data_IF_414233678537
#
_entry.id   IF_414233678537
#
_cell.length_a   1.000
_cell.length_b   1.000
_cell.length_c   1.000
_cell.angle_alpha   90.00
_cell.angle_beta   90.00
_cell.angle_gamma   90.00
#
_symmetry.space_group_name_H-M   'P 1'
#
loop_
_entity.id
_entity.type
_entity.pdbx_description
1 polymer ?
#
# COMPACT_ATOMS: atom_id res chain seq x y z
N UNK A 1 -6.93 11.59 -16.36
CA UNK A 1 -7.48 10.63 -14.97
C UNK A 1 -9.20 10.67 -15.29
N UNK A 2 -9.04 8.96 -15.93
CA UNK A 2 -10.53 8.41 -16.74
C UNK A 2 -10.32 7.30 -16.22
N UNK A 3 -9.57 6.25 -15.51
CA UNK A 3 -9.20 5.03 -14.95
C UNK A 3 -10.53 4.87 -14.21
N UNK A 4 -11.61 3.62 -15.09
CA UNK A 4 -12.46 3.06 -14.09
C UNK A 4 -12.64 2.47 -13.02
N UNK A 5 -11.34 1.51 -12.76
CA UNK A 5 -10.30 1.51 -11.41
C UNK A 5 -10.58 2.76 -10.29
N UNK A 6 -10.14 3.85 -10.71
CA UNK A 6 -9.95 5.01 -10.09
C UNK A 6 -11.58 5.69 -9.91
N UNK A 7 -12.10 5.76 -10.02
CA UNK A 7 -13.77 6.13 -9.96
C UNK A 7 -14.49 4.84 -9.07
N UNK A 8 -14.14 3.64 -9.26
CA UNK A 8 -14.38 2.81 -8.13
C UNK A 8 -14.07 2.60 -6.51
N UNK A 9 -12.48 2.87 -7.37
CA UNK A 9 -11.73 3.70 -5.71
C UNK A 9 -12.39 4.79 -5.22
N UNK A 10 -12.70 5.90 -5.69
CA UNK A 10 -13.31 6.92 -5.13
C UNK A 10 -15.12 6.90 -4.97
N UNK A 11 -15.71 6.24 -5.47
CA UNK A 11 -16.88 5.50 -4.83
C UNK A 11 -17.34 4.75 -3.92
N UNK A 12 -16.03 3.77 -3.46
CA UNK A 12 -15.78 2.95 -2.35
C UNK A 12 -15.65 3.72 -1.37
N UNK A 13 -14.10 4.82 -1.34
CA UNK A 13 -13.62 5.32 -0.68
C UNK A 13 -14.89 6.84 -0.10
N UNK A 14 -15.18 7.31 -0.52
CA UNK A 14 -16.49 7.87 0.11
C UNK A 14 -17.66 7.36 0.23
N UNK A 15 -18.14 6.50 -0.08
CA UNK A 15 -19.04 5.30 0.77
C UNK A 15 -18.92 4.76 2.73
N UNK A 16 -17.12 5.52 2.97
CA UNK A 16 -16.89 4.66 3.90
C UNK A 16 -17.10 6.03 4.74
N UNK A 17 -17.36 5.77 6.00
CA UNK A 17 -17.28 6.57 7.49
C UNK A 17 -15.65 6.73 7.93
N UNK A 18 -15.86 8.02 8.28
CA UNK A 18 -14.31 8.84 8.66
C UNK A 18 -13.79 7.90 9.63
N UNK A 19 -14.00 6.79 10.42
CA UNK A 19 -13.55 5.92 11.36
C UNK A 19 -13.39 4.79 11.00
N UNK A 20 -14.10 4.45 9.58
CA UNK A 20 -13.42 2.90 9.03
C UNK A 20 -12.62 3.69 7.75
N UNK A 21 -12.43 4.76 8.02
CA UNK A 21 -11.25 5.49 6.97
C UNK A 21 -9.65 5.35 7.64
N UNK A 22 -10.14 5.64 8.85
CA UNK A 22 -8.76 5.59 9.90
C UNK A 22 -8.81 4.60 10.13
N UNK A 23 -9.00 3.53 10.62
CA UNK A 23 -9.26 2.06 10.86
C UNK A 23 -9.93 1.18 10.33
N UNK A 24 -9.23 0.61 9.11
CA UNK A 24 -9.86 -0.78 7.90
C UNK A 24 -10.35 -1.18 8.88
N UNK A 25 -9.42 -2.08 9.91
CA UNK A 25 -9.92 -3.37 10.89
C UNK A 25 -11.20 -3.12 11.31
N UNK A 26 -11.89 -2.01 11.34
CA UNK A 26 -13.32 -1.59 11.63
C UNK A 26 -14.15 -2.22 10.64
N UNK A 27 -14.00 -2.89 9.34
CA UNK A 27 -14.21 -3.58 8.56
C UNK A 27 -14.68 -4.42 8.31
N UNK A 28 -15.97 -4.92 9.36
CA UNK A 28 -17.20 -6.21 9.27
C UNK A 28 -17.62 -6.46 7.52
N UNK A 29 -18.51 -7.96 7.94
CA UNK A 29 -18.85 -8.16 6.90
C UNK A 29 -19.75 -7.15 6.25
N UNK A 30 -20.60 -7.26 7.48
CA UNK A 30 -22.23 -6.03 7.32
C UNK A 30 -21.39 -5.00 6.74
N UNK A 31 -20.53 -4.54 7.32
CA UNK A 31 -20.07 -2.71 6.78
C UNK A 31 -19.24 -2.81 5.25
N UNK A 32 -19.01 -3.96 4.74
CA UNK A 32 -18.67 -4.33 2.96
C UNK A 32 -19.71 -4.74 2.40
N UNK A 33 -20.68 -5.19 2.94
CA UNK A 33 -21.31 -5.31 2.18
C UNK A 33 -22.36 -3.78 1.71
N UNK A 34 -22.36 -2.79 2.95
CA UNK A 34 -22.84 -1.89 2.70
C UNK A 34 -21.94 -0.66 1.95
N UNK A 35 -20.73 -0.95 1.96
CA UNK A 35 -20.05 -0.15 0.81
C UNK A 35 -19.96 -0.51 -0.26
N UNK A 36 -20.41 -1.93 -0.70
CA UNK A 36 -20.16 -2.84 -1.74
C UNK A 36 -21.44 -1.68 -2.28
N UNK A 37 -23.12 -1.74 -1.93
CA UNK A 37 -24.12 -1.57 -2.20
C UNK A 37 -23.67 0.20 -2.24
N UNK A 38 -23.39 0.90 -1.57
CA UNK A 38 -22.98 2.44 -1.46
C UNK A 38 -22.66 2.73 -2.65
N UNK A 39 -21.27 1.88 -3.22
CA UNK A 39 -20.57 2.10 -3.95
C UNK A 39 -21.09 1.63 -5.34
N UNK A 40 -21.73 1.11 -5.85
CA UNK A 40 -22.38 -0.20 -7.07
C UNK A 40 -21.50 -1.34 -7.07
N UNK A 41 -20.48 -1.66 -6.20
CA UNK A 41 -19.45 -2.72 -6.45
C UNK A 41 -19.78 -4.31 -6.14
N UNK A 42 -19.20 -5.12 -6.28
CA UNK A 42 -19.57 -6.68 -5.51
C UNK A 42 -18.18 -6.65 -4.42
N UNK A 43 -19.06 -7.32 -3.11
CA UNK A 43 -18.42 -7.20 -1.68
C UNK A 43 -16.89 -8.07 -2.20
N UNK A 44 -16.69 -8.77 -3.01
CA UNK A 44 -15.42 -9.45 -3.50
C UNK A 44 -14.42 -8.66 -4.42
N UNK A 45 -14.99 -7.19 -5.14
CA UNK A 45 -13.80 -6.01 -5.36
C UNK A 45 -13.34 -5.39 -3.93
N UNK A 46 -14.34 -5.03 -3.10
CA UNK A 46 -14.30 -4.29 -2.44
C UNK A 46 -13.30 -5.18 -1.03
N UNK A 47 -13.53 -6.31 -1.01
CA UNK A 47 -12.31 -7.02 -0.52
C UNK A 47 -10.58 -7.00 -1.06
N UNK A 48 -10.73 -6.86 -2.99
CA UNK A 48 -9.75 -6.82 -2.89
C UNK A 48 -9.16 -5.52 -3.12
N UNK A 49 -10.06 -4.72 -3.48
CA UNK A 49 -9.48 -2.99 -2.84
C UNK A 49 -8.65 -3.12 -1.69
N UNK A 50 -9.46 -3.69 -0.69
CA UNK A 50 -9.17 -3.56 0.98
C UNK A 50 -7.51 -4.21 1.17
N UNK A 51 -7.49 -5.59 0.39
CA UNK A 51 -6.01 -6.15 0.49
C UNK A 51 -5.34 -5.48 -0.25
N UNK A 52 -5.18 -4.72 -1.38
CA UNK A 52 -4.33 -4.04 -1.81
C UNK A 52 -3.47 -2.66 -1.27
N UNK A 53 -4.84 -1.92 -0.18
CA UNK A 53 -4.48 -0.95 0.06
C UNK A 53 -3.62 -1.43 1.60
N UNK A 54 -4.08 -2.64 2.51
CA UNK A 54 -3.49 -3.36 3.59
C UNK A 54 -2.34 -3.71 2.94
N UNK A 55 -1.82 -4.33 1.77
CA UNK A 55 -0.49 -4.31 1.32
C UNK A 55 0.54 -3.00 1.16
N UNK A 56 0.11 -2.18 0.28
CA UNK A 56 0.99 -0.65 0.19
C UNK A 56 1.11 -0.21 1.60
N UNK A 57 -0.10 -0.27 2.36
CA UNK A 57 0.05 0.22 3.89
C UNK A 57 1.52 -0.20 4.73
N UNK A 58 1.50 -1.78 4.69
CA UNK A 58 2.68 -2.30 4.81
C UNK A 58 3.98 -1.91 4.15
N UNK A 59 3.70 -1.72 3.18
CA UNK A 59 5.34 -1.68 2.20
C UNK A 59 5.56 0.00 2.84
N UNK A 60 4.43 0.98 2.53
CA UNK A 60 4.86 2.10 3.24
C UNK A 60 5.42 2.13 4.75
N UNK A 61 4.86 1.15 5.60
CA UNK A 61 5.52 1.38 7.16
C UNK A 61 6.96 0.49 7.04
N UNK A 62 7.02 -0.31 6.16
CA UNK A 62 8.32 -1.08 6.04
C UNK A 62 9.58 -0.08 5.92
N UNK A 63 9.32 0.65 4.65
CA UNK A 63 9.65 1.75 4.65
C UNK A 63 10.09 3.42 5.12
N UNK A 64 9.00 3.35 5.81
CA UNK A 64 9.32 4.52 6.70
C UNK A 64 9.78 4.29 7.97
N UNK A 65 10.37 3.01 8.26
CA UNK A 65 10.87 2.42 9.64
C UNK A 65 12.55 2.66 9.66
N UNK A 66 13.10 2.95 10.07
CA UNK A 66 14.54 3.37 10.63
C UNK A 66 15.57 1.49 9.56
N UNK A 67 14.46 0.73 10.19
CA UNK A 67 15.49 -0.29 9.98
C UNK A 67 15.02 -0.84 8.14
N UNK A 68 13.98 -0.05 7.58
CA UNK A 68 14.07 -0.60 5.93
C UNK A 68 14.67 0.48 5.24
N UNK A 69 14.81 1.49 6.13
CA UNK A 69 15.67 2.82 5.13
C UNK A 69 17.30 2.00 4.93
N UNK A 70 17.75 1.42 6.56
CA UNK A 70 19.13 0.90 6.84
C UNK A 70 19.25 0.12 6.14
N UNK A 71 18.10 -0.95 5.96
CA UNK A 71 18.32 -2.10 4.74
C UNK A 71 18.62 -1.71 3.44
N UNK A 72 17.82 -0.34 3.27
CA UNK A 72 17.98 -0.22 1.49
C UNK A 72 19.42 0.55 1.47
N UNK A 73 20.05 1.59 2.49
CA UNK A 73 21.21 1.97 2.50
C UNK A 73 22.26 0.99 2.72
N UNK A 74 21.90 -0.39 3.11
CA UNK A 74 23.16 -1.27 3.33
C UNK A 74 23.15 -1.97 1.77
N UNK A 75 22.03 -2.04 1.36
CA UNK A 75 21.91 -2.59 -0.22
C UNK A 75 22.80 -1.70 -0.81
N UNK A 76 22.80 -0.31 -1.07
CA UNK A 76 23.29 1.00 -1.81
C UNK A 76 24.45 0.63 -1.52
N UNK A 77 24.94 0.74 -0.27
CA UNK A 77 26.27 0.62 0.00
C UNK A 77 27.21 -1.07 -0.43
N UNK A 78 26.07 -1.68 -0.74
CA UNK A 78 27.18 -3.30 -1.04
C UNK A 78 27.35 -2.83 -3.10
N UNK A 79 25.95 -2.14 -3.45
CA UNK A 79 25.88 -1.83 -4.57
C UNK A 79 26.99 -0.61 -5.04
N UNK A 80 27.36 0.51 -4.63
CA UNK A 80 27.94 1.54 -4.90
C UNK A 80 29.46 1.06 -4.23
N UNK A 81 29.56 0.14 -3.30
CA UNK A 81 31.00 -0.65 -3.06
C UNK A 81 31.41 -1.61 -3.45
N UNK A 82 30.67 -2.34 -4.83
CA UNK A 82 31.49 -3.17 -5.57
C UNK A 82 31.94 -2.88 -6.93
N UNK A 83 32.02 -1.18 -7.19
CA UNK A 83 32.60 -0.74 -8.15
C UNK A 83 33.59 -0.05 -8.23
N UNK A 84 34.69 0.06 -7.46
CA UNK A 84 35.78 0.60 -7.18
C UNK A 84 36.57 0.06 -6.04
N UNK A 85 37.69 -0.67 -6.57
CA UNK A 85 38.77 -1.13 -5.71
C UNK A 85 39.99 -1.42 -6.95
N UNK A 86 40.94 -1.58 -6.40
CA UNK A 86 42.32 -0.51 -6.63
C UNK A 86 43.39 -0.58 -7.29
N UNK A 87 44.20 0.47 -6.89
CA UNK A 87 45.59 0.49 -7.48
C UNK A 87 46.28 -0.73 -7.53
N UNK A 88 46.83 -0.90 -8.61
CA UNK A 88 47.67 -2.13 -8.70
C UNK A 88 49.35 -1.91 -8.68
N UNK A 89 49.93 -2.44 -7.38
CA UNK A 89 51.22 -1.75 -7.45
C UNK A 89 52.39 -2.80 -7.96
N UNK A 90 53.61 -1.67 -8.90
CA UNK A 90 54.28 -1.83 -10.06
C UNK A 90 54.81 -3.50 -10.06
#
# INVERSE_FOLDING_TARGET
ENSDEIKQIKALVSSMTPKERENPDLLNNTRKRRLAAGAGLEVMHVNRVLKQFKNAAKMAKKMSTKGGMKQMQDMMAQMQGGGGMPNIPR
#
